data_IF_846195815835
#
_entry.id   IF_846195815835
#
_cell.length_a   1.000
_cell.length_b   1.000
_cell.length_c   1.000
_cell.angle_alpha   90.00
_cell.angle_beta   90.00
_cell.angle_gamma   90.00
#
_symmetry.space_group_name_H-M   'P 1'
#
loop_
_entity.id
_entity.type
_entity.pdbx_description
1 polymer ?
#
# COMPACT_ATOMS: atom_id res chain seq x y z
N UNK A 1 5.18 4.17 -7.64
CA UNK A 1 4.27 4.25 -6.79
C UNK A 1 2.68 3.87 -8.04
N UNK A 2 2.32 3.03 -8.13
CA UNK A 2 0.89 2.60 -8.57
C UNK A 2 0.03 3.81 -7.50
N UNK A 3 -0.46 4.18 -6.58
CA UNK A 3 -1.28 5.36 -6.12
C UNK A 3 -0.64 6.01 -5.31
N UNK A 4 -0.51 7.43 -5.27
CA UNK A 4 -0.96 8.41 -4.31
C UNK A 4 -1.65 8.92 -3.69
N UNK A 5 -2.19 9.74 -2.66
CA UNK A 5 -3.12 10.15 -2.21
C UNK A 5 -3.36 10.68 -1.11
N UNK A 6 -3.95 11.60 -0.60
CA UNK A 6 -3.73 12.63 0.51
C UNK A 6 -5.61 12.47 0.81
N UNK A 7 -5.41 11.81 2.07
CA UNK A 7 -6.35 10.95 2.68
C UNK A 7 -6.17 11.66 4.19
N UNK A 8 -7.99 12.48 4.28
CA UNK A 8 -8.33 12.97 5.31
C UNK A 8 -8.97 11.74 6.20
N UNK A 9 -8.70 11.67 7.45
CA UNK A 9 -8.86 10.93 8.34
C UNK A 9 -9.16 11.93 9.37
N UNK A 10 -10.63 11.53 10.64
CA UNK A 10 -10.99 11.96 11.39
C UNK A 10 -11.14 11.39 12.41
N UNK A 11 -10.12 11.49 13.47
CA UNK A 11 -10.33 11.23 15.12
C UNK A 11 -10.84 12.06 16.02
N UNK A 12 -12.18 11.80 16.49
CA UNK A 12 -13.16 12.21 17.28
C UNK A 12 -13.62 13.72 16.55
N UNK A 13 -13.09 14.88 17.29
CA UNK A 13 -13.22 16.60 16.48
C UNK A 13 -11.61 17.23 15.94
N UNK A 14 -10.86 16.13 15.42
CA UNK A 14 -9.54 16.63 14.81
C UNK A 14 -9.70 15.66 13.59
N UNK A 15 -9.29 16.64 12.62
CA UNK A 15 -9.13 15.61 11.15
C UNK A 15 -7.67 16.19 10.57
N UNK A 16 -7.16 15.09 10.54
CA UNK A 16 -5.45 15.09 10.06
C UNK A 16 -5.61 14.13 8.33
N UNK A 17 -5.11 15.75 7.74
CA UNK A 17 -4.65 15.16 6.18
C UNK A 17 -3.14 14.34 6.55
N UNK A 18 -2.95 13.31 5.51
CA UNK A 18 -1.93 12.69 5.18
C UNK A 18 -1.63 12.29 4.10
N UNK A 19 -0.28 11.62 3.42
CA UNK A 19 -0.21 11.44 2.14
C UNK A 19 -0.20 9.95 2.45
N UNK A 20 -1.06 9.04 1.57
CA UNK A 20 -0.76 7.48 1.52
C UNK A 20 -0.55 7.00 0.25
N UNK A 21 1.00 6.39 0.14
CA UNK A 21 1.53 5.50 -0.93
C UNK A 21 1.13 4.08 -1.27
N UNK A 22 0.10 3.97 -2.50
CA UNK A 22 0.58 2.80 -2.45
C UNK A 22 1.15 1.83 -3.23
N UNK A 23 1.94 0.80 -3.11
CA UNK A 23 2.49 -0.25 -4.17
C UNK A 23 1.85 -1.60 -4.47
N UNK A 24 1.84 -2.06 -5.77
CA UNK A 24 1.39 -3.66 -5.64
C UNK A 24 2.93 -3.78 -6.34
N UNK A 25 2.84 -5.12 -5.37
CA UNK A 25 4.03 -5.55 -6.39
C UNK A 25 4.06 -7.13 -6.55
N UNK A 26 3.81 -8.10 -7.75
CA UNK A 26 3.14 -9.12 -7.98
C UNK A 26 4.60 -10.51 -7.20
N UNK A 27 5.80 -9.99 -7.65
CA UNK A 27 7.03 -10.52 -7.57
C UNK A 27 7.98 -10.11 -6.79
N UNK A 28 9.11 -10.42 -6.16
CA UNK A 28 10.34 -9.88 -6.05
C UNK A 28 11.43 -9.56 -7.24
N UNK A 29 11.78 -8.41 -6.76
CA UNK A 29 12.64 -8.11 -7.97
C UNK A 29 14.28 -7.81 -7.33
N UNK A 30 15.29 -7.81 -7.69
CA UNK A 30 16.26 -7.48 -7.25
C UNK A 30 16.17 -5.51 -7.44
N UNK A 31 15.60 -5.14 -7.87
CA UNK A 31 15.68 -3.86 -7.84
C UNK A 31 14.56 -3.21 -7.29
N UNK A 32 13.73 -3.65 -6.45
CA UNK A 32 12.60 -2.94 -5.87
C UNK A 32 12.45 -2.29 -4.71
N UNK A 33 13.62 -2.53 -4.13
CA UNK A 33 14.04 -1.72 -2.99
C UNK A 33 14.58 -0.12 -3.24
N UNK A 34 15.48 -0.28 -4.66
CA UNK A 34 15.88 0.60 -4.85
C UNK A 34 14.52 1.77 -5.88
N UNK A 35 13.94 1.16 -6.32
CA UNK A 35 12.80 1.35 -6.90
C UNK A 35 11.20 1.89 -6.07
N UNK A 36 11.67 2.06 -5.09
CA UNK A 36 10.70 2.09 -3.77
C UNK A 36 11.15 3.10 -3.42
N UNK A 37 12.47 3.39 -3.03
CA UNK A 37 13.32 4.39 -2.54
C UNK A 37 13.30 5.52 -3.36
N UNK A 38 13.29 5.41 -4.82
CA UNK A 38 13.14 6.47 -5.65
C UNK A 38 12.03 7.34 -5.45
N UNK A 39 10.67 6.06 -5.73
CA UNK A 39 9.47 6.54 -5.55
C UNK A 39 8.75 7.42 -4.39
N UNK A 40 9.41 7.11 -3.02
CA UNK A 40 9.53 8.02 -1.78
C UNK A 40 10.77 8.98 -1.82
N UNK A 41 11.53 9.30 -2.21
CA UNK A 41 11.90 10.24 -2.62
C UNK A 41 11.57 11.26 -3.08
N UNK A 42 10.97 10.84 -4.52
CA UNK A 42 10.10 11.67 -5.25
C UNK A 42 9.17 12.42 -4.75
N UNK A 43 8.31 11.84 -3.77
CA UNK A 43 7.05 12.13 -2.53
C UNK A 43 7.46 12.99 -1.56
N UNK A 44 8.75 12.86 -1.02
CA UNK A 44 9.18 13.61 -0.51
C UNK A 44 9.77 15.20 -0.77
N UNK A 45 10.38 15.11 -2.25
CA UNK A 45 10.67 16.21 -2.96
C UNK A 45 9.26 17.07 -3.37
N UNK A 46 8.40 16.53 -3.12
CA UNK A 46 6.79 16.83 -3.79
C UNK A 46 6.55 17.91 -3.39
N UNK A 47 6.26 19.45 -3.96
CA UNK A 47 6.24 20.82 -3.11
C UNK A 47 4.05 20.19 -2.80
N UNK A 48 3.81 19.82 -3.45
CA UNK A 48 2.31 19.65 -3.02
C UNK A 48 2.07 18.87 -2.05
N UNK A 49 3.32 17.88 -1.24
CA UNK A 49 2.94 17.41 -0.16
C UNK A 49 3.29 18.60 1.35
N UNK A 50 3.19 19.71 0.69
CA UNK A 50 3.53 20.89 2.26
C UNK A 50 2.35 21.01 2.52
N UNK A 51 2.05 21.39 3.36
CA UNK A 51 0.69 21.85 3.91
C UNK A 51 0.79 23.70 3.62
N UNK A 52 -0.35 24.31 2.75
CA UNK A 52 -0.01 25.50 2.49
C UNK A 52 -1.27 26.37 3.75
N UNK A 53 -1.61 25.65 4.28
CA UNK A 53 -2.14 26.51 5.83
C UNK A 53 -1.07 26.32 6.80
N UNK A 54 0.15 25.79 6.58
CA UNK A 54 1.09 25.80 7.99
C UNK A 54 2.01 27.08 7.73
N UNK A 55 1.96 27.87 8.41
CA UNK A 55 3.21 29.10 7.97
C UNK A 55 4.87 28.91 7.99
N UNK A 56 4.71 27.23 9.42
CA UNK A 56 6.18 27.15 9.26
C UNK A 56 6.43 25.74 7.93
N UNK A 57 5.19 25.55 6.95
CA UNK A 57 5.87 24.64 5.58
C UNK A 57 5.80 23.36 6.09
N UNK A 58 5.41 22.70 7.19
CA UNK A 58 5.46 21.29 7.28
C UNK A 58 4.92 20.50 5.93
N UNK A 59 5.66 19.12 6.18
CA UNK A 59 4.79 18.13 4.90
C UNK A 59 3.75 17.98 5.59
N UNK A 60 2.67 16.83 4.86
CA UNK A 60 1.97 16.01 5.42
C UNK A 60 2.90 14.58 5.81
N UNK A 61 2.18 14.22 7.18
CA UNK A 61 2.46 12.85 7.48
C UNK A 61 2.24 11.85 6.68
N UNK A 62 3.98 10.96 6.14
CA UNK A 62 3.53 9.92 5.22
C UNK A 62 3.20 8.37 5.79
N UNK A 63 2.63 7.60 4.75
CA UNK A 63 2.43 6.33 5.09
C UNK A 63 2.77 5.48 3.81
N UNK A 64 3.26 4.49 3.73
CA UNK A 64 3.47 3.83 2.65
C UNK A 64 2.92 2.52 2.47
N UNK A 65 2.34 1.62 2.12
CA UNK A 65 1.39 1.33 1.93
C UNK A 65 2.00 -0.03 0.89
N UNK A 66 2.92 -1.53 1.20
CA UNK A 66 3.18 -2.53 0.47
C UNK A 66 2.28 -3.51 0.35
N UNK A 67 1.71 -3.50 -0.91
CA UNK A 67 0.62 -4.77 -1.11
C UNK A 67 1.81 -5.87 -1.84
N UNK A 68 1.95 -6.83 -1.28
CA UNK A 68 3.35 -8.06 -1.95
C UNK A 68 2.30 -8.88 -1.95
N UNK A 69 2.70 -9.52 -3.35
CA UNK A 69 2.55 -11.08 -3.67
C UNK A 69 3.25 -12.17 -3.70
N UNK A 70 4.40 -11.89 -2.44
CA UNK A 70 5.27 -12.75 -1.92
C UNK A 70 5.98 -12.42 -0.58
N UNK A 71 6.34 -13.72 0.22
CA UNK A 71 6.46 -13.38 1.27
C UNK A 71 8.02 -12.21 1.47
N UNK A 72 7.79 -11.88 3.09
CA UNK A 72 9.21 -10.82 2.61
C UNK A 72 10.21 -11.37 4.06
N UNK A 73 11.23 -12.02 3.62
CA UNK A 73 11.95 -13.03 4.68
C UNK A 73 10.92 -13.92 5.38
N UNK A 74 11.48 -13.94 6.56
CA UNK A 74 10.88 -15.48 7.75
C UNK A 74 9.64 -14.49 8.27
N UNK A 75 9.34 -13.33 8.13
CA UNK A 75 7.87 -12.81 8.39
C UNK A 75 6.75 -13.64 8.21
N UNK A 76 6.23 -14.02 9.14
CA UNK A 76 4.93 -15.11 9.01
C UNK A 76 3.32 -14.68 9.54
N UNK A 77 3.42 -13.22 9.69
CA UNK A 77 2.54 -12.52 10.06
C UNK A 77 1.94 -11.92 8.62
N UNK A 78 0.36 -11.56 7.98
CA UNK A 78 -0.02 -11.24 7.12
C UNK A 78 0.43 -9.65 6.99
N UNK A 79 -0.04 -9.29 7.84
CA UNK A 79 -0.16 -7.97 7.63
C UNK A 79 1.12 -7.50 9.25
N UNK A 80 1.93 -6.31 8.36
CA UNK A 80 3.07 -5.60 9.52
C UNK A 80 3.08 -4.43 9.51
N UNK A 81 3.09 -3.42 10.14
CA UNK A 81 3.15 -2.30 10.78
C UNK A 81 4.69 -1.80 11.07
N UNK A 82 5.06 -0.84 10.38
CA UNK A 82 6.76 -0.61 10.55
C UNK A 82 6.21 0.79 10.93
N UNK A 83 6.61 1.52 12.48
CA UNK A 83 6.44 2.52 12.95
C UNK A 83 7.92 3.31 13.49
N UNK A 84 7.81 4.21 13.74
CA UNK A 84 8.94 4.98 14.37
C UNK A 84 8.41 4.97 15.56
N UNK A 85 9.28 5.75 16.87
CA UNK A 85 9.52 6.36 18.13
C UNK A 85 11.06 7.17 18.29
N UNK A 86 10.15 7.80 18.77
CA UNK A 86 11.48 9.20 19.25
C UNK A 86 12.41 9.11 20.95
N UNK A 87 13.85 8.74 20.35
CA UNK A 87 14.48 8.59 21.82
C UNK A 87 15.33 9.47 22.17
N UNK A 88 15.84 9.63 23.08
CA UNK A 88 16.20 10.74 24.00
C UNK A 88 18.00 10.24 23.50
N UNK A 89 19.44 10.41 23.38
CA UNK A 89 20.63 10.58 23.64
C UNK A 89 20.99 8.91 24.35
N UNK A 90 20.13 8.80 25.32
CA UNK A 90 20.19 7.84 26.25
C UNK A 90 19.22 6.71 26.11
N UNK A 91 18.69 6.37 24.91
CA UNK A 91 18.06 5.21 24.17
C UNK A 91 16.47 5.59 25.41
N UNK A 92 16.04 6.51 25.53
CA UNK A 92 14.76 6.31 26.52
C UNK A 92 13.57 7.19 25.14
N UNK A 93 12.51 6.40 25.15
CA UNK A 93 11.26 7.05 24.54
C UNK A 93 11.10 8.37 25.11
N UNK A 94 10.94 9.20 24.43
CA UNK A 94 10.81 10.82 24.69
C UNK A 94 9.50 11.12 24.39
N UNK A 95 8.91 9.84 23.59
CA UNK A 95 7.22 9.72 22.60
C UNK A 95 7.34 8.90 22.01
N UNK A 96 6.05 7.96 22.72
CA UNK A 96 5.31 7.01 21.53
C UNK A 96 4.66 7.40 20.51
N UNK A 97 5.10 7.29 19.14
CA UNK A 97 4.81 8.03 17.92
C UNK A 97 4.51 9.39 17.88
N UNK A 98 5.52 10.20 17.19
CA UNK A 98 5.90 11.73 17.43
C UNK A 98 5.26 12.28 16.72
N UNK A 99 3.90 13.38 17.01
CA UNK A 99 2.95 14.21 16.47
C UNK A 99 3.82 15.60 16.61
N UNK A 100 5.22 15.41 16.78
CA UNK A 100 5.87 16.99 15.96
C UNK A 100 5.90 16.59 14.58
N UNK A 101 5.45 17.74 13.92
CA UNK A 101 4.87 17.93 11.98
C UNK A 101 6.60 17.91 12.00
N UNK A 102 7.27 18.71 12.71
CA UNK A 102 9.00 18.41 12.01
C UNK A 102 9.26 17.06 11.84
N UNK A 103 9.52 16.38 12.82
CA UNK A 103 9.73 14.40 12.75
C UNK A 103 8.46 13.87 11.47
N UNK A 104 7.25 14.10 11.95
CA UNK A 104 6.62 13.69 10.96
C UNK A 104 6.81 13.80 9.37
N UNK A 105 7.50 15.06 9.33
CA UNK A 105 7.91 15.77 7.71
C UNK A 105 9.14 14.81 7.52
N UNK A 106 9.59 14.14 8.15
CA UNK A 106 11.08 13.44 7.60
C UNK A 106 11.17 11.82 7.42
N UNK A 107 9.97 11.54 7.93
CA UNK A 107 9.72 9.78 8.29
C UNK A 107 8.18 9.67 7.52
N UNK A 108 7.95 8.42 7.32
CA UNK A 108 7.29 7.70 7.51
C UNK A 108 6.78 6.84 7.91
N UNK A 109 5.60 5.92 8.12
CA UNK A 109 4.94 5.11 8.86
C UNK A 109 4.72 4.09 7.65
N UNK A 110 4.47 2.74 7.53
CA UNK A 110 4.63 1.75 6.65
C UNK A 110 3.56 0.53 6.77
N UNK A 111 3.22 -0.27 5.77
CA UNK A 111 2.10 -1.47 6.30
C UNK A 111 2.82 -2.12 5.11
N UNK A 112 3.22 -3.42 5.43
CA UNK A 112 3.74 -4.61 4.49
C UNK A 112 2.40 -5.34 4.63
N UNK A 113 1.46 -5.93 3.64
CA UNK A 113 0.82 -6.77 3.35
C UNK A 113 1.43 -7.88 2.40
N UNK A 114 1.31 -9.00 2.98
CA UNK A 114 2.12 -10.03 2.51
C UNK A 114 0.72 -11.11 2.07
N UNK A 115 0.43 -11.01 0.94
CA UNK A 115 -1.30 -11.37 0.41
C UNK A 115 -0.88 -13.05 0.61
N UNK A 116 0.36 -13.31 -0.44
CA UNK A 116 -0.26 -15.13 0.14
C UNK A 116 -0.19 -15.76 1.27
N UNK A 117 -0.25 -14.90 2.60
CA UNK A 117 -0.50 -15.45 4.17
C UNK A 117 -2.15 -14.50 4.44
N UNK A 118 -2.54 -14.12 3.68
CA UNK A 118 -4.07 -14.01 3.86
C UNK A 118 -4.82 -15.23 3.68
N UNK A 119 -4.55 -16.35 3.00
CA UNK A 119 -5.35 -17.50 2.52
C UNK A 119 -6.28 -18.04 3.87
N UNK A 120 -7.35 -18.02 3.81
CA UNK A 120 -8.60 -18.43 3.91
C UNK A 120 -8.77 -18.05 5.59
N UNK A 121 -8.35 -17.07 6.16
CA UNK A 121 -8.90 -16.06 6.42
C UNK A 121 -8.89 -14.69 6.19
N UNK A 122 -9.90 -14.38 5.42
CA UNK A 122 -11.00 -13.14 5.25
C UNK A 122 -11.33 -13.08 6.83
N UNK A 123 -11.50 -12.46 7.76
CA UNK A 123 -12.12 -11.99 8.57
C UNK A 123 -12.58 -10.66 8.85
N UNK A 124 -12.12 -9.92 7.57
CA UNK A 124 -12.87 -8.23 7.51
C UNK A 124 -12.49 -7.83 6.62
N UNK A 125 -13.07 -6.72 5.96
CA UNK A 125 -13.47 -6.01 4.36
C UNK A 125 -12.00 -6.22 3.99
N UNK A 126 -10.66 -5.54 4.59
CA UNK A 126 -9.68 -4.95 4.03
C UNK A 126 -9.08 -6.35 3.42
N UNK A 127 -8.53 -7.47 4.31
CA UNK A 127 -8.92 -8.40 3.77
C UNK A 127 -9.43 -9.69 3.03
N UNK A 128 -10.62 -8.94 2.69
CA UNK A 128 -11.43 -9.38 1.86
C UNK A 128 -11.11 -9.26 0.44
N UNK A 129 -10.94 -7.35 0.39
CA UNK A 129 -10.51 -6.36 -0.66
C UNK A 129 -9.15 -7.21 -1.60
N UNK A 130 -7.69 -7.26 -0.26
CA UNK A 130 -6.67 -7.92 -0.75
C UNK A 130 -6.78 -9.49 -0.95
N UNK A 131 -7.73 -10.04 -1.00
CA UNK A 131 -7.79 -11.76 -1.35
C UNK A 131 -7.82 -11.70 -2.70
N UNK A 132 -8.47 -10.57 -3.61
CA UNK A 132 -8.33 -10.26 -4.96
C UNK A 132 -6.95 -10.72 -5.85
N UNK A 133 -6.57 -10.36 -4.90
CA UNK A 133 -4.85 -9.87 -5.58
C UNK A 133 -3.78 -11.09 -5.51
N UNK A 134 -4.60 -12.11 -4.45
CA UNK A 134 -4.33 -13.84 -4.19
C UNK A 134 -3.32 -14.30 -5.80
N UNK A 135 -2.46 -14.25 -6.01
CA UNK A 135 -2.07 -15.31 -7.58
C UNK A 135 -1.98 -16.58 -7.03
N UNK A 136 -1.93 -17.23 -6.04
CA UNK A 136 -2.32 -18.68 -5.67
C UNK A 136 -3.59 -18.97 -6.27
N UNK A 137 -4.88 -18.07 -6.05
CA UNK A 137 -5.77 -18.63 -6.83
C UNK A 137 -5.50 -18.51 -8.56
N UNK A 138 -4.79 -18.04 -9.09
CA UNK A 138 -4.59 -18.49 -10.48
C UNK A 138 -4.78 -19.97 -10.97
N UNK A 139 -5.47 -19.98 -11.93
CA UNK A 139 -5.59 -21.04 -13.09
C UNK A 139 -5.09 -21.01 -13.89
N UNK A 140 -4.38 -21.74 -14.61
CA UNK A 140 -3.23 -22.44 -15.98
C UNK A 140 -2.47 -22.07 -15.53
N UNK A 141 -1.25 -22.77 -16.88
CA UNK A 141 -0.29 -22.51 -17.34
C UNK A 141 0.38 -20.90 -17.93
N UNK A 142 -0.44 -20.19 -17.78
CA UNK A 142 -0.23 -18.74 -18.20
C UNK A 142 -0.04 -18.02 -16.97
N UNK A 143 -0.87 -18.23 -16.06
CA UNK A 143 -0.89 -17.14 -14.62
C UNK A 143 -1.59 -16.02 -15.13
N UNK A 144 -2.38 -16.07 -15.85
CA UNK A 144 -3.19 -14.76 -16.65
C UNK A 144 -4.52 -14.77 -16.28
N UNK A 145 -5.29 -15.42 -15.27
CA UNK A 145 -6.79 -16.20 -15.16
C UNK A 145 -6.80 -15.91 -13.58
N UNK A 146 -7.39 -14.85 -12.73
CA UNK A 146 -7.44 -15.57 -11.83
C UNK A 146 -8.80 -15.48 -11.52
N UNK A 147 -9.50 -16.69 -10.93
CA UNK A 147 -10.77 -17.31 -10.60
C UNK A 147 -11.18 -16.68 -9.41
N UNK A 148 -11.99 -15.59 -9.36
CA UNK A 148 -12.87 -14.97 -8.20
C UNK A 148 -13.70 -15.75 -8.62
N UNK A 149 -14.78 -16.08 -7.60
CA UNK A 149 -15.73 -16.06 -7.13
C UNK A 149 -16.75 -14.65 -6.82
N UNK A 150 -17.52 -14.31 -7.53
CA UNK A 150 -18.18 -12.94 -7.26
C UNK A 150 -18.90 -13.31 -6.35
N UNK A 151 -19.96 -14.66 -6.18
CA UNK A 151 -20.72 -14.70 -5.13
C UNK A 151 -20.18 -14.31 -3.69
N UNK A 152 -19.05 -14.25 -3.20
CA UNK A 152 -18.71 -13.86 -2.21
C UNK A 152 -18.57 -12.74 -1.94
N UNK A 153 -18.64 -11.36 -2.88
CA UNK A 153 -19.04 -10.08 -2.98
C UNK A 153 -19.94 -9.43 -2.95
N UNK A 154 -21.22 -10.33 -3.24
CA UNK A 154 -22.57 -10.01 -3.69
C UNK A 154 -23.12 -8.79 -2.60
N UNK A 155 -22.75 -8.68 -1.44
CA UNK A 155 -22.88 -7.84 -0.46
C UNK A 155 -22.24 -7.01 -0.40
N UNK A 156 -20.64 -6.34 -1.79
CA UNK A 156 -20.14 -5.30 -1.43
C UNK A 156 -20.16 -4.95 -2.49
N UNK A 157 -21.10 -3.23 -3.17
CA UNK A 157 -20.60 -2.85 -4.24
C UNK A 157 -19.57 -2.50 -4.58
N UNK A 158 -18.97 -1.86 -3.56
CA UNK A 158 -17.60 -1.56 -4.00
C UNK A 158 -16.74 -2.34 -4.59
N UNK A 159 -16.34 -3.74 -3.61
CA UNK A 159 -15.83 -4.57 -4.21
C UNK A 159 -16.08 -5.20 -5.55
N UNK A 160 -17.93 -4.91 -6.30
CA UNK A 160 -17.87 -5.57 -7.39
C UNK A 160 -17.84 -4.35 -8.63
N UNK A 161 -17.54 -3.71 -8.36
CA UNK A 161 -16.69 -2.43 -8.89
C UNK A 161 -15.66 -2.45 -9.51
N UNK A 162 -14.84 -3.16 -7.85
CA UNK A 162 -13.28 -3.10 -8.26
C UNK A 162 -13.06 -4.86 -9.08
N UNK A 163 -13.78 -5.70 -8.87
CA UNK A 163 -13.85 -7.03 -9.97
C UNK A 163 -14.47 -6.34 -11.04
N UNK A 164 -15.36 -5.85 -11.69
CA UNK A 164 -15.66 -5.43 -12.79
C UNK A 164 -14.66 -4.66 -13.54
N UNK A 165 -13.84 -4.01 -13.07
CA UNK A 165 -12.43 -3.63 -13.51
C UNK A 165 -11.55 -4.05 -13.99
N UNK A 166 -10.94 -5.12 -12.84
CA UNK A 166 -10.37 -5.79 -13.01
C UNK A 166 -10.55 -6.90 -14.38
N UNK A 167 -11.54 -7.64 -13.99
CA UNK A 167 -11.87 -8.15 -15.37
C UNK A 167 -12.07 -7.63 -16.47
N UNK A 168 -12.61 -6.57 -16.66
CA UNK A 168 -12.29 -5.22 -17.72
C UNK A 168 -11.38 -5.12 -18.06
N UNK A 169 -10.47 -4.98 -17.35
CA UNK A 169 -8.84 -4.73 -17.29
C UNK A 169 -7.88 -6.14 -17.98
N UNK A 170 -8.72 -6.80 -17.79
CA UNK A 170 -7.91 -8.60 -17.93
C UNK A 170 -8.53 -8.71 -19.45
N UNK A 171 -9.09 -8.46 -19.85
CA UNK A 171 -10.79 -8.40 -21.57
C UNK A 171 -9.56 -7.70 -22.19
N UNK A 172 -8.85 -6.51 -22.06
CA UNK A 172 -8.36 -5.56 -22.70
C UNK A 172 -7.21 -6.05 -22.97
N UNK A 173 -6.97 -6.31 -24.61
CA UNK A 173 -5.93 -6.94 -25.13
C UNK A 173 -4.18 -5.60 -24.82
N UNK A 174 -4.66 -4.70 -25.32
CA UNK A 174 -3.45 -3.17 -25.32
C UNK A 174 -3.20 -3.47 -23.81
N UNK A 175 -4.17 -2.98 -22.63
CA UNK A 175 -3.79 -3.12 -21.07
C UNK A 175 -2.89 -4.48 -20.74
N UNK A 176 -3.04 -5.81 -21.31
CA UNK A 176 -2.38 -6.66 -20.91
C UNK A 176 -0.79 -6.63 -21.46
N UNK A 177 -0.52 -6.27 -22.86
CA UNK A 177 0.26 -6.13 -23.32
C UNK A 177 1.11 -4.83 -22.68
N UNK A 178 0.71 -3.46 -22.08
CA UNK A 178 1.46 -3.05 -21.29
C UNK A 178 1.81 -3.37 -20.05
N UNK A 179 1.01 -4.04 -19.23
CA UNK A 179 1.43 -5.08 -18.17
C UNK A 179 2.64 -5.26 -18.14
N UNK A 180 2.35 -6.62 -19.17
CA UNK A 180 3.67 -7.12 -19.48
C UNK A 180 4.65 -6.38 -19.46
N UNK A 181 4.81 -5.64 -20.26
CA UNK A 181 6.00 -4.95 -20.94
C UNK A 181 6.48 -3.97 -19.41
N UNK A 182 5.69 -4.07 -18.10
CA UNK A 182 6.66 -3.06 -17.24
C UNK A 182 6.90 -4.40 -16.39
N UNK A 183 6.15 -5.83 -16.32
CA UNK A 183 7.14 -7.29 -15.67
C UNK A 183 8.13 -7.56 -16.17
N UNK A 184 8.68 -6.68 -17.23
CA UNK A 184 10.23 -7.13 -18.21
C UNK A 184 11.12 -6.01 -17.86
N UNK A 185 10.84 -5.12 -17.38
CA UNK A 185 11.71 -3.95 -17.15
C UNK A 185 11.99 -3.47 -15.55
#
# INVERSE_FOLDING_TARGET
IDFAATVREREGDVEKDRVVLIELQKTWLNTETLRFRQYLGAQYSNKSNIREEDEKGFAYPMVAVYLLGHRVGNINEPIVYVNHDVFDYNGNIVKEGSEEPFVESLTHNSIIVQIPLLHGNVNNRLEKVLSVFDQTQVEGNTQQVLKIDEDKYADDNDMLYVLHKLTAAAANSEMRQDMNVEDEY
#
